data_IF_350747799439
#
_entry.id   IF_350747799439
#
_cell.length_a   1.000
_cell.length_b   1.000
_cell.length_c   1.000
_cell.angle_alpha   90.00
_cell.angle_beta   90.00
_cell.angle_gamma   90.00
#
_symmetry.space_group_name_H-M   'P 1'
#
loop_
_entity.id
_entity.type
_entity.pdbx_description
1 polymer ?
#
# COMPACT_ATOMS: atom_id res chain seq x y z
N UNK A 1 24.63 -13.69 -5.83
CA UNK A 1 23.71 -12.74 -6.41
C UNK A 1 23.25 -12.01 -5.33
N UNK A 2 23.12 -11.08 -4.44
CA UNK A 2 22.05 -10.25 -3.86
C UNK A 2 21.37 -9.06 -4.55
N UNK A 3 20.14 -10.04 -5.34
CA UNK A 3 19.00 -9.02 -5.63
C UNK A 3 18.37 -9.12 -4.67
N UNK A 4 17.14 -8.07 -4.85
CA UNK A 4 16.70 -7.26 -4.30
C UNK A 4 14.79 -7.93 -4.20
N UNK A 5 14.51 -8.73 -3.02
CA UNK A 5 13.29 -9.28 -3.70
C UNK A 5 11.91 -8.91 -4.69
N UNK A 6 11.52 -9.45 -5.51
CA UNK A 6 10.89 -8.98 -6.32
C UNK A 6 9.73 -8.27 -5.53
N UNK A 7 8.59 -8.74 -4.91
CA UNK A 7 8.08 -8.81 -3.11
C UNK A 7 8.70 -7.50 -2.69
N UNK A 8 9.26 -7.65 -2.29
CA UNK A 8 10.13 -6.10 -1.48
C UNK A 8 9.67 -4.57 -2.25
N UNK A 9 10.34 -4.85 -4.39
CA UNK A 9 10.34 -4.05 -4.88
C UNK A 9 8.48 -3.20 -5.19
N UNK A 10 8.16 -4.57 -5.62
CA UNK A 10 6.02 -3.97 -5.38
C UNK A 10 5.59 -3.63 -4.58
N UNK A 11 5.84 -3.89 -3.23
CA UNK A 11 5.16 -3.40 -1.87
C UNK A 11 5.74 -1.96 -1.73
N UNK A 12 6.78 -1.74 -1.99
CA UNK A 12 7.37 -0.45 -1.93
C UNK A 12 6.88 0.58 -3.03
N UNK A 13 6.89 0.08 -4.34
CA UNK A 13 6.04 0.99 -5.21
C UNK A 13 4.68 0.46 -5.64
N UNK A 14 3.97 -0.27 -4.55
CA UNK A 14 2.65 0.07 -4.39
C UNK A 14 2.55 0.83 -3.01
N UNK A 15 3.12 0.92 -1.84
CA UNK A 15 3.00 1.75 -0.72
C UNK A 15 2.91 3.15 -1.50
N UNK A 16 4.33 3.38 -1.87
CA UNK A 16 4.40 5.02 -2.27
C UNK A 16 3.36 5.75 -3.44
N UNK A 17 2.15 4.79 -3.97
CA UNK A 17 1.21 5.47 -4.88
C UNK A 17 -0.06 5.48 -3.57
N UNK A 18 -0.29 4.49 -2.89
CA UNK A 18 -1.39 4.92 -1.53
C UNK A 18 -0.68 6.09 -0.76
N UNK A 19 0.99 6.17 -0.71
CA UNK A 19 1.25 7.57 0.08
C UNK A 19 0.46 8.90 -0.50
N UNK A 20 0.84 8.99 -2.23
CA UNK A 20 0.90 9.92 -2.43
C UNK A 20 -0.67 10.09 -3.07
N UNK A 21 -1.05 9.19 -2.90
CA UNK A 21 -2.80 9.33 -3.13
C UNK A 21 -3.83 9.74 -1.54
N UNK A 22 -3.58 9.37 -0.36
CA UNK A 22 -3.61 9.68 0.71
C UNK A 22 -2.96 11.00 0.86
N UNK A 23 -2.07 11.84 0.51
CA UNK A 23 -1.60 12.91 0.71
C UNK A 23 -2.70 13.88 -0.50
N UNK A 24 -2.60 13.47 -1.41
CA UNK A 24 -3.31 14.24 -2.22
C UNK A 24 -4.93 14.66 -2.01
N UNK A 25 -5.43 13.31 -1.38
CA UNK A 25 -7.18 13.15 -0.57
C UNK A 25 -6.94 14.08 0.50
N UNK A 26 -6.21 13.90 1.26
CA UNK A 26 -6.07 14.35 2.98
C UNK A 26 -5.33 15.30 3.62
N UNK A 27 -4.38 15.63 2.41
CA UNK A 27 -3.10 17.28 2.79
C UNK A 27 -2.16 16.91 3.49
N UNK A 28 -2.39 15.69 4.58
CA UNK A 28 -1.13 15.01 4.65
C UNK A 28 -1.46 13.65 4.98
N UNK A 29 -0.40 12.72 5.42
CA UNK A 29 -0.50 11.25 5.71
C UNK A 29 -0.05 11.06 7.23
N UNK A 30 -1.12 10.39 7.73
CA UNK A 30 -0.60 9.82 9.21
C UNK A 30 -1.72 8.06 8.48
N UNK A 31 -0.99 6.86 9.75
CA UNK A 31 -1.42 5.66 9.47
C UNK A 31 -3.10 5.70 9.56
N UNK A 32 -3.57 6.74 9.87
CA UNK A 32 -5.47 6.70 10.15
C UNK A 32 -5.60 6.40 8.62
N UNK A 33 -5.40 7.98 7.69
CA UNK A 33 -5.59 8.33 6.47
C UNK A 33 -5.04 7.30 5.55
N UNK A 34 -3.86 6.69 5.90
CA UNK A 34 -3.06 5.73 4.55
C UNK A 34 -3.81 4.11 4.91
N UNK A 35 -4.32 3.63 6.23
CA UNK A 35 -4.80 2.82 6.02
C UNK A 35 -6.07 2.76 5.39
N UNK A 36 -7.12 4.20 5.79
CA UNK A 36 -7.88 4.18 4.72
C UNK A 36 -8.07 3.85 3.72
N UNK A 37 -7.29 4.94 2.98
CA UNK A 37 -6.78 4.55 1.34
C UNK A 37 -6.31 2.80 0.93
N UNK A 38 -5.55 1.95 2.03
CA UNK A 38 -5.77 0.46 1.32
C UNK A 38 -6.56 0.39 2.05
N UNK A 39 -7.78 0.50 2.25
CA UNK A 39 -9.00 -0.69 2.36
C UNK A 39 -10.03 -0.08 1.67
N UNK A 40 -9.63 0.90 1.07
CA UNK A 40 -10.64 1.44 0.08
C UNK A 40 -10.23 0.83 -1.41
N UNK A 41 -8.85 1.29 -1.76
CA UNK A 41 -7.94 0.35 -2.72
C UNK A 41 -8.26 -1.38 -2.62
N UNK A 42 -8.34 -1.44 -1.74
CA UNK A 42 -8.11 -3.05 -1.41
C UNK A 42 -9.69 -3.60 -1.75
N UNK A 43 -10.91 -2.93 -1.68
CA UNK A 43 -12.29 -3.45 -2.23
C UNK A 43 -12.63 -3.18 -3.17
N UNK A 44 -11.73 -2.71 -4.06
CA UNK A 44 -11.83 -2.79 -5.37
C UNK A 44 -11.26 -3.38 -6.09
N UNK A 45 -9.90 -4.25 -5.54
CA UNK A 45 -9.20 -5.01 -6.63
C UNK A 45 -8.99 -6.07 -6.40
N UNK A 46 -9.51 -6.48 -7.90
CA UNK A 46 -9.78 -8.32 -8.10
C UNK A 46 -8.60 -9.07 -8.02
N UNK A 47 -7.35 -8.52 -8.41
CA UNK A 47 -5.97 -8.93 -8.47
C UNK A 47 -5.51 -9.40 -7.37
N UNK A 48 -5.69 -10.93 -7.05
CA UNK A 48 -5.14 -11.56 -5.60
C UNK A 48 -4.12 -10.99 -5.55
N UNK A 49 -2.91 -11.07 -5.95
CA UNK A 49 -1.25 -10.39 -5.52
C UNK A 49 -1.20 -9.15 -4.98
N UNK A 50 -1.68 -7.91 -5.81
CA UNK A 50 -2.21 -6.48 -4.91
C UNK A 50 -2.98 -6.85 -3.90
N UNK A 51 -3.87 -7.61 -3.68
CA UNK A 51 -4.49 -8.46 -2.19
C UNK A 51 -3.58 -8.36 -1.47
N UNK A 52 -3.09 -9.07 -1.33
CA UNK A 52 -1.70 -10.12 -0.78
C UNK A 52 -0.50 -8.47 -0.66
N UNK A 53 -0.46 -8.07 -1.24
CA UNK A 53 0.36 -6.98 -0.97
C UNK A 53 0.04 -5.96 -0.32
N UNK A 54 -1.62 -5.54 -0.38
CA UNK A 54 -2.12 -4.57 0.40
C UNK A 54 -2.11 -4.65 1.69
N UNK A 55 -2.10 -6.39 2.10
CA UNK A 55 -2.25 -7.36 3.37
C UNK A 55 -1.00 -6.50 4.05
N UNK A 56 0.03 -7.25 3.18
CA UNK A 56 1.54 -6.87 3.57
C UNK A 56 1.67 -5.53 4.42
N UNK A 57 1.07 -4.79 3.69
CA UNK A 57 1.39 -3.00 3.74
C UNK A 57 0.81 -2.71 5.16
N UNK A 58 -0.63 -3.52 5.57
CA UNK A 58 -1.60 -2.91 6.37
C UNK A 58 -0.87 -3.42 7.88
N UNK A 59 -0.18 -4.77 7.80
CA UNK A 59 0.47 -5.80 8.68
C UNK A 59 1.42 -4.47 9.27
N UNK A 60 1.65 -3.88 8.32
CA UNK A 60 3.37 -3.14 9.18
C UNK A 60 3.20 -1.25 9.49
N UNK A 61 1.29 -1.27 9.58
CA UNK A 61 0.88 0.35 9.71
C UNK A 61 0.42 0.01 11.25
N UNK A 62 0.43 -1.28 12.00
CA UNK A 62 -0.29 -1.56 13.73
C UNK A 62 0.48 -1.69 14.19
#
# INVERSE_FOLDING_TARGET
MNTIPERFVLSSALYNILHHHAQDTYGYVNNQNLTQTIMDFKSKEPNEILNDLYEQILLTLK
#
